data_IF_519329931360
#
_entry.id   IF_519329931360
#
_cell.length_a   1.000
_cell.length_b   1.000
_cell.length_c   1.000
_cell.angle_alpha   90.00
_cell.angle_beta   90.00
_cell.angle_gamma   90.00
#
_symmetry.space_group_name_H-M   'P 1'
#
loop_
_entity.id
_entity.type
_entity.pdbx_description
1 polymer ?
#
# COMPACT_ATOMS: atom_id res chain seq x y z
N UNK A 1 12.71 -1.24 1.94
CA UNK A 1 13.57 -0.30 2.28
C UNK A 1 13.87 -0.65 3.67
N UNK A 2 13.56 -0.66 4.49
CA UNK A 2 14.18 -0.81 6.25
C UNK A 2 14.47 -2.95 6.36
N UNK A 3 13.36 -3.12 5.78
CA UNK A 3 13.77 -4.69 5.55
C UNK A 3 14.86 -5.00 5.05
N UNK A 4 15.37 -4.35 4.32
CA UNK A 4 16.54 -4.58 3.46
C UNK A 4 17.85 -4.16 4.21
N UNK A 5 17.44 -2.99 4.71
CA UNK A 5 18.93 -2.15 5.59
C UNK A 5 18.73 -2.75 6.96
N UNK A 6 18.06 -3.14 7.20
CA UNK A 6 18.37 -3.96 8.87
C UNK A 6 18.36 -5.47 8.50
N UNK A 7 18.13 -6.22 7.64
CA UNK A 7 18.23 -7.58 7.48
C UNK A 7 18.05 -8.27 8.42
N UNK A 8 17.02 -7.60 9.36
CA UNK A 8 17.39 -8.45 10.91
C UNK A 8 16.90 -10.30 11.04
N UNK A 9 17.32 -10.83 11.65
CA UNK A 9 17.15 -12.00 12.33
C UNK A 9 15.59 -12.57 12.71
N UNK A 10 14.97 -13.29 12.76
CA UNK A 10 13.68 -13.22 13.27
C UNK A 10 14.07 -14.21 14.95
N UNK A 11 12.91 -14.35 15.82
CA UNK A 11 13.11 -15.31 16.61
C UNK A 11 13.08 -17.34 16.67
N UNK A 12 12.87 -17.42 15.29
CA UNK A 12 13.07 -18.74 14.27
C UNK A 12 14.24 -19.68 15.37
N UNK A 13 13.99 -20.79 15.70
CA UNK A 13 14.76 -21.29 16.18
C UNK A 13 15.68 -21.58 17.40
N UNK A 14 15.30 -19.93 18.24
CA UNK A 14 15.93 -19.30 19.41
C UNK A 14 15.22 -20.07 20.57
N UNK A 15 16.29 -21.43 20.95
CA UNK A 15 15.88 -22.03 22.46
C UNK A 15 14.96 -21.33 23.19
N UNK A 16 13.93 -21.87 23.36
CA UNK A 16 12.54 -21.37 24.44
C UNK A 16 11.44 -20.88 23.75
N UNK A 17 11.75 -20.68 22.30
CA UNK A 17 10.93 -20.07 21.16
C UNK A 17 10.11 -20.86 20.15
N UNK A 18 8.73 -21.09 20.60
CA UNK A 18 7.68 -21.99 19.70
C UNK A 18 7.34 -21.45 18.78
N UNK A 19 8.21 -21.55 17.27
CA UNK A 19 7.52 -20.97 15.97
C UNK A 19 6.31 -21.44 15.13
N UNK A 20 5.37 -21.19 15.39
CA UNK A 20 4.16 -21.80 14.91
C UNK A 20 3.82 -21.23 13.37
N UNK A 21 4.19 -20.50 12.68
CA UNK A 21 4.17 -20.42 11.24
C UNK A 21 5.17 -19.98 10.17
N UNK A 22 6.36 -20.87 10.28
CA UNK A 22 8.00 -20.63 9.49
C UNK A 22 7.58 -20.33 8.28
N UNK A 23 6.87 -20.92 7.78
CA UNK A 23 6.48 -21.01 6.29
C UNK A 23 5.87 -19.20 5.27
N UNK A 24 5.46 -19.17 6.30
CA UNK A 24 4.68 -17.37 6.00
C UNK A 24 5.57 -16.57 5.91
N UNK A 25 6.48 -16.82 6.85
CA UNK A 25 7.68 -16.11 7.76
C UNK A 25 8.91 -15.29 6.66
N UNK A 26 8.36 -15.24 5.53
CA UNK A 26 9.38 -15.04 4.49
C UNK A 26 10.66 -13.62 4.56
N UNK A 27 11.45 -13.53 4.44
CA UNK A 27 12.52 -12.42 4.80
C UNK A 27 12.68 -11.45 6.32
N UNK A 28 12.80 -10.37 6.25
CA UNK A 28 13.96 -9.98 7.39
C UNK A 28 12.90 -9.71 8.71
N UNK A 29 12.76 -9.68 10.00
CA UNK A 29 11.91 -9.62 11.28
C UNK A 29 11.74 -8.02 11.14
N UNK A 30 12.56 -7.51 10.82
CA UNK A 30 12.65 -5.67 11.57
C UNK A 30 12.48 -4.77 9.82
N UNK A 31 11.16 -4.17 9.78
CA UNK A 31 10.19 -3.84 11.48
C UNK A 31 8.79 -5.12 10.89
N UNK A 32 7.47 -5.32 11.67
CA UNK A 32 7.07 -5.99 11.31
C UNK A 32 5.78 -5.78 10.16
N UNK A 33 5.94 -6.21 9.30
CA UNK A 33 4.91 -5.43 7.75
C UNK A 33 3.43 -5.81 8.16
N UNK A 34 2.98 -7.12 8.77
CA UNK A 34 1.61 -7.36 9.53
C UNK A 34 1.19 -6.05 9.84
N UNK A 35 1.92 -6.24 11.16
CA UNK A 35 1.34 -4.60 12.07
C UNK A 35 1.64 -3.53 11.20
N UNK A 36 2.57 -3.27 10.53
CA UNK A 36 3.05 -1.60 9.59
C UNK A 36 1.47 -1.63 9.00
N UNK A 37 1.61 -2.34 8.12
CA UNK A 37 0.48 -2.41 7.15
C UNK A 37 -0.84 -2.19 7.86
N UNK A 38 -1.59 -2.97 8.82
CA UNK A 38 -2.50 -2.64 9.49
C UNK A 38 -2.74 -0.86 10.30
N UNK A 39 -1.62 -0.78 10.93
CA UNK A 39 -1.49 0.44 11.54
C UNK A 39 -1.56 1.84 10.76
N UNK A 40 -0.53 1.36 9.70
CA UNK A 40 -1.06 2.70 8.62
C UNK A 40 -2.36 2.73 8.40
N UNK A 41 -3.01 1.61 7.75
CA UNK A 41 -4.49 1.23 6.99
C UNK A 41 -5.27 2.26 8.64
N UNK A 42 -5.13 1.73 9.53
CA UNK A 42 -5.84 2.55 11.05
C UNK A 42 -6.00 3.60 11.25
N UNK A 43 -4.50 3.95 11.51
CA UNK A 43 -4.12 5.59 11.57
C UNK A 43 -4.53 6.42 10.38
N UNK A 44 -4.65 6.40 9.25
CA UNK A 44 -5.10 6.92 8.00
C UNK A 44 -6.45 7.09 8.66
N UNK A 45 -7.20 6.12 8.72
CA UNK A 45 -8.91 5.90 8.65
C UNK A 45 -9.49 7.08 10.05
N UNK A 46 -8.49 6.99 11.67
CA UNK A 46 -8.86 7.57 12.26
C UNK A 46 -8.51 9.00 11.90
N UNK A 47 -7.54 9.78 10.57
CA UNK A 47 -7.30 10.90 10.76
C UNK A 47 -8.59 11.47 9.53
N UNK A 48 -8.80 10.46 8.46
CA UNK A 48 -9.79 10.83 7.84
C UNK A 48 -11.51 10.87 8.49
N UNK A 49 -11.98 10.08 8.90
CA UNK A 49 -13.08 9.78 9.28
C UNK A 49 -13.84 10.23 10.80
N UNK A 50 -12.45 10.22 11.69
CA UNK A 50 -12.60 11.15 12.84
C UNK A 50 -13.42 10.46 13.97
N UNK A 51 -14.27 9.31 13.38
CA UNK A 51 -14.90 8.42 14.22
C UNK A 51 -14.16 7.57 15.45
N UNK A 52 -15.10 7.52 16.68
CA UNK A 52 -14.52 7.31 17.66
C UNK A 52 -14.74 5.29 17.72
N UNK A 53 -15.28 5.12 17.27
CA UNK A 53 -15.94 3.80 17.59
C UNK A 53 -15.08 2.88 16.42
N UNK A 54 -14.96 3.68 15.37
CA UNK A 54 -13.74 2.82 14.31
C UNK A 54 -12.77 3.49 14.57
N UNK A 55 -11.90 4.41 15.60
CA UNK A 55 -10.85 4.66 16.72
C UNK A 55 -10.38 3.21 17.37
N UNK A 56 -11.25 3.15 18.04
CA UNK A 56 -11.57 2.30 19.38
C UNK A 56 -11.39 0.60 19.21
N UNK A 57 -11.94 0.50 17.69
CA UNK A 57 -11.99 -1.05 17.70
C UNK A 57 -10.81 -1.24 16.28
N UNK A 58 -10.16 0.03 15.82
CA UNK A 58 -8.89 0.06 14.99
C UNK A 58 -7.71 -0.59 15.98
N UNK A 59 -7.57 0.56 16.80
CA UNK A 59 -6.35 0.86 17.75
C UNK A 59 -6.54 -1.21 18.14
N UNK A 60 -7.87 -1.46 19.21
CA UNK A 60 -7.91 -2.84 19.27
C UNK A 60 -6.85 -3.97 18.34
N UNK A 61 -7.85 -3.97 16.83
CA UNK A 61 -7.25 -4.89 16.15
C UNK A 61 -5.34 -4.24 15.42
N UNK A 62 -4.93 -3.28 16.16
CA UNK A 62 -3.77 -3.25 15.98
C UNK A 62 -2.65 -4.26 16.83
N UNK A 63 -3.24 -3.91 17.88
CA UNK A 63 -2.89 -4.50 19.27
C UNK A 63 -3.14 -5.63 19.40
N UNK A 64 -4.10 -6.39 18.93
CA UNK A 64 -4.18 -7.71 18.66
C UNK A 64 -3.77 -8.57 17.12
N UNK A 65 -3.17 -8.15 16.34
CA UNK A 65 -2.39 -8.21 15.25
C UNK A 65 -0.79 -8.04 15.69
N UNK A 66 -0.68 -7.09 16.70
CA UNK A 66 1.04 -7.31 17.24
C UNK A 66 0.97 -8.26 17.84
N UNK A 67 0.11 -8.87 18.99
CA UNK A 67 0.20 -9.73 19.87
C UNK A 67 0.70 -10.62 19.26
N UNK A 68 -0.31 -10.86 18.30
CA UNK A 68 -0.76 -12.24 17.44
C UNK A 68 0.73 -12.70 16.98
N UNK A 69 1.73 -11.68 16.32
CA UNK A 69 2.86 -12.03 16.24
C UNK A 69 3.79 -12.37 16.56
N UNK A 70 3.88 -11.64 18.17
CA UNK A 70 5.08 -12.00 19.01
C UNK A 70 4.33 -13.69 19.56
N UNK A 71 3.28 -14.26 19.71
CA UNK A 71 2.35 -15.29 20.01
C UNK A 71 3.07 -16.52 19.34
N UNK A 72 2.75 -16.20 18.05
CA UNK A 72 3.14 -17.03 16.69
C UNK A 72 5.22 -17.27 16.45
N UNK A 73 5.64 -16.70 17.53
CA UNK A 73 7.16 -16.46 17.82
C UNK A 73 8.00 -16.36 16.27
N UNK A 74 7.32 -15.49 15.05
CA UNK A 74 7.90 -14.88 14.12
C UNK A 74 8.09 -13.19 13.92
N UNK A 75 8.35 -12.58 15.05
CA UNK A 75 8.85 -11.14 15.39
C UNK A 75 9.06 -10.81 16.99
N UNK A 76 9.95 -9.86 16.86
CA UNK A 76 10.44 -9.63 17.93
C UNK A 76 9.80 -8.60 18.87
N UNK A 77 9.58 -8.32 19.65
CA UNK A 77 8.39 -6.93 20.59
C UNK A 77 9.21 -6.02 19.93
N UNK A 78 10.83 -5.66 19.46
CA UNK A 78 10.74 -4.40 18.97
C UNK A 78 10.47 -3.85 17.70
N UNK A 79 10.30 -5.58 16.44
CA UNK A 79 9.92 -5.04 15.57
C UNK A 79 8.77 -4.99 15.16
N UNK A 80 7.38 -4.73 16.10
CA UNK A 80 6.44 -4.35 16.31
C UNK A 80 6.05 -3.46 17.13
N UNK A 81 7.03 -2.74 17.79
CA UNK A 81 6.90 -1.64 18.26
C UNK A 81 7.34 -0.12 17.02
N UNK A 82 8.54 -0.77 16.16
CA UNK A 82 8.76 -0.08 15.53
C UNK A 82 8.19 0.13 14.50
N UNK A 83 7.50 -1.09 13.95
CA UNK A 83 6.42 -1.10 12.43
C UNK A 83 4.86 -0.07 13.24
N UNK A 84 4.89 0.42 14.48
CA UNK A 84 3.82 1.14 14.70
C UNK A 84 4.49 2.15 14.93
N UNK A 85 5.65 2.72 14.95
CA UNK A 85 6.37 3.85 15.28
C UNK A 85 6.41 4.41 13.44
N UNK A 86 6.64 3.24 12.34
CA UNK A 86 6.90 4.10 11.29
C UNK A 86 5.90 4.01 10.67
N UNK A 87 4.77 3.26 10.63
CA UNK A 87 3.38 3.79 10.06
C UNK A 87 2.83 5.15 11.09
N UNK A 88 2.66 5.81 12.41
CA UNK A 88 2.70 7.09 12.74
C UNK A 88 3.50 8.22 11.31
N UNK A 89 4.72 7.57 11.12
CA UNK A 89 5.28 8.75 10.56
C UNK A 89 5.01 8.91 8.91
N UNK A 90 4.83 7.35 8.45
CA UNK A 90 4.22 7.82 7.24
C UNK A 90 2.79 8.58 6.57
N UNK A 91 2.03 8.15 8.18
CA UNK A 91 0.81 8.75 7.82
C UNK A 91 0.85 10.23 8.14
N UNK A 92 1.78 10.94 9.03
CA UNK A 92 1.95 11.90 9.35
C UNK A 92 2.44 12.28 8.06
N UNK A 93 3.44 12.09 7.53
CA UNK A 93 4.51 12.83 6.10
C UNK A 93 3.64 12.50 5.35
N UNK A 94 2.17 11.73 5.18
CA UNK A 94 1.03 11.58 4.03
C UNK A 94 0.64 12.52 3.95
N UNK A 95 0.33 12.87 5.11
CA UNK A 95 -0.81 14.16 5.41
C UNK A 95 -0.22 15.62 4.66
N UNK A 96 0.58 15.24 5.53
CA UNK A 96 1.89 16.82 5.02
C UNK A 96 2.18 16.88 3.59
N UNK A 97 2.34 16.21 2.76
CA UNK A 97 1.97 16.12 1.31
C UNK A 97 1.53 16.24 0.42
N UNK A 98 0.18 15.62 0.83
CA UNK A 98 -0.79 15.87 0.23
C UNK A 98 -1.64 17.22 0.73
N UNK A 99 -1.75 17.76 2.28
CA UNK A 99 -1.81 19.31 2.37
C UNK A 99 -1.12 19.94 1.40
N UNK A 100 0.44 19.82 1.26
CA UNK A 100 0.72 20.70 0.28
C UNK A 100 0.96 20.56 -0.88
N UNK A 101 0.51 19.41 -1.75
CA UNK A 101 -0.19 19.35 -3.11
C UNK A 101 -1.38 19.97 -3.09
N UNK A 102 -2.42 19.68 -2.60
CA UNK A 102 -3.64 20.21 -2.97
C UNK A 102 -3.87 21.83 -2.10
N UNK A 103 -3.30 22.50 -1.59
CA UNK A 103 -3.41 23.57 -0.46
C UNK A 103 -2.70 24.57 -1.67
N UNK A 104 -1.20 24.07 -1.72
CA UNK A 104 -0.74 25.43 -2.33
C UNK A 104 -0.07 24.61 -3.64
N UNK A 105 -0.63 23.71 -4.36
CA UNK A 105 0.11 23.13 -6.12
C UNK A 105 1.35 22.94 -5.94
N UNK A 106 1.37 22.44 -4.79
CA UNK A 106 3.05 22.06 -4.48
C UNK A 106 3.63 20.73 -4.96
N UNK A 107 3.27 19.97 -6.06
CA UNK A 107 3.84 18.44 -6.02
C UNK A 107 5.16 18.03 -6.20
N UNK A 108 6.22 18.58 -5.66
CA UNK A 108 7.29 18.70 -5.95
C UNK A 108 7.55 17.34 -4.79
N UNK A 109 7.16 17.27 -3.81
CA UNK A 109 7.49 16.44 -2.60
C UNK A 109 7.13 15.09 -2.82
N UNK A 110 6.26 14.93 -4.01
CA UNK A 110 5.58 13.58 -4.99
C UNK A 110 6.82 13.19 -5.61
N UNK A 111 7.45 14.22 -6.50
CA UNK A 111 8.27 14.19 -7.18
C UNK A 111 10.04 13.66 -6.91
N UNK A 112 9.99 14.25 -5.46
CA UNK A 112 10.90 13.86 -4.87
C UNK A 112 11.32 12.12 -4.31
N UNK A 113 9.97 12.11 -3.67
CA UNK A 113 9.46 10.74 -3.40
C UNK A 113 10.03 9.86 -4.33
N UNK A 114 9.29 9.94 -5.82
CA UNK A 114 9.68 9.16 -7.08
C UNK A 114 10.85 8.94 -7.23
N UNK A 115 11.96 10.54 -6.89
CA UNK A 115 13.18 10.29 -7.74
C UNK A 115 14.15 9.55 -6.48
N UNK A 116 14.19 9.39 -5.54
CA UNK A 116 14.69 8.65 -4.44
C UNK A 116 13.82 6.94 -4.46
N UNK A 117 13.10 6.54 -4.24
CA UNK A 117 12.57 5.45 -4.67
C UNK A 117 13.07 4.78 -6.11
N UNK A 118 13.15 5.24 -7.11
CA UNK A 118 13.35 4.90 -8.49
C UNK A 118 15.21 4.71 -8.11
N UNK A 119 15.92 5.87 -7.48
CA UNK A 119 17.43 5.61 -7.57
C UNK A 119 18.12 4.65 -6.78
N UNK A 120 16.69 4.57 -5.63
CA UNK A 120 17.74 3.38 -4.68
C UNK A 120 16.97 2.18 -4.96
N UNK A 121 16.71 1.39 -6.80
CA UNK A 121 16.36 0.68 -7.14
C UNK A 121 17.93 -0.05 -7.95
N UNK A 122 18.79 1.02 -7.80
CA UNK A 122 20.32 0.76 -8.22
C UNK A 122 21.47 -0.17 -7.07
N UNK A 123 20.61 0.29 -5.52
CA UNK A 123 21.02 -0.28 -4.69
C UNK A 123 20.32 -1.53 -4.12
N UNK A 124 19.09 -1.49 -4.25
CA UNK A 124 17.98 -2.75 -3.65
C UNK A 124 17.80 -3.43 -4.50
N UNK A 125 17.74 -4.48 -5.51
CA UNK A 125 18.06 -5.93 -6.29
C UNK A 125 16.69 -6.40 -6.12
N UNK A 126 15.96 -6.75 -4.89
CA UNK A 126 15.41 -7.54 -4.59
C UNK A 126 13.96 -7.48 -5.45
N UNK A 127 13.41 -8.25 -5.36
CA UNK A 127 11.93 -8.20 -6.02
C UNK A 127 10.81 -7.42 -4.79
N UNK A 128 10.74 -7.86 -4.12
CA UNK A 128 9.84 -6.68 -2.67
C UNK A 128 9.87 -5.28 -2.97
N UNK A 129 11.43 -5.02 -3.23
CA UNK A 129 11.63 -3.75 -3.44
C UNK A 129 10.97 -2.99 -4.69
N UNK A 130 11.33 -3.95 -6.22
CA UNK A 130 10.44 -3.86 -7.38
C UNK A 130 9.30 -3.32 -7.15
N UNK A 131 8.53 -4.18 -6.58
CA UNK A 131 7.01 -4.24 -6.37
C UNK A 131 6.70 -2.90 -5.43
N UNK A 132 7.35 -2.61 -4.59
CA UNK A 132 7.32 -1.18 -3.54
C UNK A 132 7.40 -0.18 -4.29
N UNK A 133 8.50 -0.10 -5.35
CA UNK A 133 8.72 1.35 -6.09
C UNK A 133 7.33 1.51 -7.58
N UNK A 134 7.46 0.29 -7.39
CA UNK A 134 6.27 -0.05 -8.97
C UNK A 134 4.84 0.36 -8.46
N UNK A 135 4.47 -0.01 -7.22
CA UNK A 135 2.89 0.65 -6.37
C UNK A 135 3.46 2.17 -6.33
N UNK A 136 4.96 2.64 -5.65
CA UNK A 136 4.33 4.08 -5.62
C UNK A 136 4.07 4.96 -6.93
N UNK A 137 4.79 4.49 -7.59
CA UNK A 137 5.11 5.40 -8.83
C UNK A 137 3.76 4.96 -9.93
N UNK A 138 3.20 3.74 -9.83
CA UNK A 138 1.76 3.79 -10.22
C UNK A 138 0.66 4.57 -9.26
N UNK A 139 0.95 4.57 -8.17
CA UNK A 139 0.05 5.21 -7.14
C UNK A 139 -0.15 7.02 -7.67
N UNK A 140 1.41 7.56 -7.93
CA UNK A 140 1.46 9.00 -7.94
C UNK A 140 1.10 9.25 -9.50
N UNK A 141 1.49 8.00 -10.12
CA UNK A 141 0.88 8.84 -11.67
C UNK A 141 -0.14 8.46 -12.09
N UNK A 142 -1.22 7.43 -11.59
CA UNK A 142 -2.60 7.14 -11.65
C UNK A 142 -3.30 8.06 -10.75
N UNK A 143 -2.84 8.95 -9.54
CA UNK A 143 -3.58 9.78 -8.96
C UNK A 143 -3.45 10.87 -9.68
N UNK A 144 -2.29 11.48 -10.65
CA UNK A 144 -2.30 12.80 -11.33
C UNK A 144 -3.34 12.81 -12.22
N UNK A 145 -3.15 11.43 -12.98
CA UNK A 145 -4.26 11.38 -14.25
C UNK A 145 -5.66 11.39 -13.48
N UNK A 146 -6.15 10.74 -12.51
CA UNK A 146 -7.15 10.68 -11.84
C UNK A 146 -7.41 12.09 -11.70
N UNK A 147 -6.50 13.11 -10.90
CA UNK A 147 -7.12 14.66 -10.33
C UNK A 147 -7.12 15.32 -11.68
N UNK A 148 -6.30 15.35 -12.74
CA UNK A 148 -6.12 16.45 -13.53
C UNK A 148 -6.95 15.63 -15.14
N UNK A 149 -7.41 14.71 -15.38
CA UNK A 149 -8.02 14.43 -16.61
C UNK A 149 -9.51 13.79 -16.56
N UNK A 150 -9.73 12.66 -14.86
CA UNK A 150 -10.36 11.68 -14.90
C UNK A 150 -11.89 12.63 -14.24
N UNK A 151 -11.42 13.20 -13.15
CA UNK A 151 -12.30 13.28 -12.12
C UNK A 151 -13.20 12.48 -12.11
N UNK A 152 -13.24 11.02 -11.33
CA UNK A 152 -14.14 10.65 -10.81
C UNK A 152 -14.38 10.84 -9.85
N UNK A 153 -15.88 10.76 -9.78
CA UNK A 153 -16.96 11.12 -8.55
C UNK A 153 -17.10 9.27 -7.96
N UNK A 154 -16.69 9.01 -7.16
CA UNK A 154 -17.32 7.61 -6.50
C UNK A 154 -18.76 7.39 -6.22
N UNK A 155 -19.55 8.66 -5.84
CA UNK A 155 -20.67 8.64 -4.85
C UNK A 155 -21.58 8.35 -6.52
N UNK A 156 -22.95 7.41 -5.51
CA UNK A 156 -23.85 6.73 -6.75
C UNK A 156 -25.04 5.76 -5.48
N UNK A 157 -25.51 5.63 -6.28
CA UNK A 157 -26.96 4.38 -5.61
C UNK A 157 -25.96 3.18 -5.82
N UNK A 158 -26.50 1.93 -4.98
CA UNK A 158 -25.63 0.91 -4.33
C UNK A 158 -25.41 0.00 -5.41
N UNK A 159 -26.52 0.03 -6.66
CA UNK A 159 -26.37 -1.00 -8.06
C UNK A 159 -24.80 -0.40 -8.33
N UNK A 160 -25.15 0.66 -9.06
CA UNK A 160 -23.86 1.13 -9.68
C UNK A 160 -22.43 0.92 -8.66
N UNK A 161 -22.28 0.95 -7.50
CA UNK A 161 -21.14 0.70 -6.73
C UNK A 161 -20.71 -0.74 -6.52
N UNK A 162 -21.78 -1.66 -6.79
CA UNK A 162 -21.77 -3.17 -7.18
C UNK A 162 -20.92 -3.00 -8.69
N UNK A 163 -21.39 -2.54 -9.64
CA UNK A 163 -20.92 -2.73 -10.75
C UNK A 163 -19.69 -2.46 -11.01
N UNK A 164 -19.15 -0.68 -10.53
CA UNK A 164 -17.88 -0.14 -10.30
C UNK A 164 -17.33 -1.22 -10.01
N UNK A 165 -17.12 -2.07 -8.52
CA UNK A 165 -16.81 -3.01 -8.17
C UNK A 165 -16.25 -3.80 -8.93
N UNK A 166 -17.18 -4.79 -9.51
CA UNK A 166 -17.41 -6.04 -10.50
C UNK A 166 -16.02 -5.81 -11.53
N UNK A 167 -16.98 -4.68 -12.35
CA UNK A 167 -15.71 -4.13 -13.16
C UNK A 167 -14.41 -3.92 -12.74
N UNK A 168 -14.15 -2.74 -11.89
CA UNK A 168 -12.74 -2.58 -11.36
C UNK A 168 -12.17 -4.17 -11.03
N UNK A 169 -12.29 -4.73 -10.11
CA UNK A 169 -11.84 -5.69 -9.51
C UNK A 169 -11.56 -6.82 -11.27
N UNK A 170 -12.45 -7.27 -11.49
CA UNK A 170 -11.88 -7.86 -12.71
C UNK A 170 -10.80 -7.47 -13.26
N UNK A 171 -11.20 -6.18 -14.28
CA UNK A 171 -10.32 -5.52 -14.93
C UNK A 171 -8.82 -5.53 -14.36
N UNK A 172 -8.61 -5.01 -13.03
CA UNK A 172 -7.36 -5.89 -11.94
C UNK A 172 -6.93 -6.84 -11.78
N UNK A 173 -7.99 -8.28 -12.01
CA UNK A 173 -7.53 -9.59 -11.95
C UNK A 173 -7.04 -9.52 -13.65
N UNK A 174 -7.65 -9.44 -14.19
CA UNK A 174 -6.93 -9.21 -15.97
C UNK A 174 -5.72 -9.14 -15.93
N UNK A 175 -5.07 -7.87 -15.83
CA UNK A 175 -4.10 -6.53 -15.88
C UNK A 175 -3.05 -7.51 -14.73
N UNK A 176 -3.39 -7.79 -13.76
CA UNK A 176 -2.37 -8.98 -12.69
C UNK A 176 -2.07 -10.03 -13.28
N UNK A 177 -3.11 -11.12 -14.27
CA UNK A 177 -3.00 -12.29 -13.85
C UNK A 177 -2.37 -12.63 -15.24
N UNK A 178 -3.02 -11.77 -16.32
CA UNK A 178 -2.69 -11.66 -17.59
C UNK A 178 -1.02 -11.24 -17.82
N UNK A 179 -0.69 -10.08 -17.44
CA UNK A 179 0.92 -10.23 -17.04
C UNK A 179 1.55 -10.99 -16.43
N UNK A 180 1.02 -11.41 -15.52
CA UNK A 180 1.89 -12.91 -15.15
C UNK A 180 1.80 -13.79 -15.73
N UNK A 181 0.75 -14.06 -16.62
CA UNK A 181 1.03 -15.59 -17.86
C UNK A 181 2.23 -14.94 -18.83
N UNK A 182 2.21 -13.44 -18.69
CA UNK A 182 3.04 -13.43 -20.46
C UNK A 182 4.55 -12.97 -20.03
N UNK A 183 4.65 -12.32 -18.83
CA UNK A 183 5.83 -11.81 -18.40
C UNK A 183 6.85 -12.97 -17.43
N UNK A 184 8.04 -13.01 -17.88
CA UNK A 184 8.76 -13.65 -17.16
C UNK A 184 9.16 -13.55 -15.50
N UNK A 185 9.68 -14.66 -14.98
CA UNK A 185 9.69 -14.34 -13.46
C UNK A 185 11.07 -13.79 -13.07
N UNK A 186 10.87 -12.04 -13.15
CA UNK A 186 12.06 -11.13 -13.10
C UNK A 186 11.33 -10.29 -11.91
N UNK A 187 12.51 -9.64 -11.28
CA UNK A 187 12.42 -8.31 -10.43
C UNK A 187 11.47 -7.45 -10.97
N UNK A 188 12.79 -6.89 -12.44
CA UNK A 188 11.89 -5.69 -13.22
C UNK A 188 10.82 -6.30 -14.09
N UNK A 189 10.40 -7.58 -13.82
CA UNK A 189 9.25 -7.86 -14.66
C UNK A 189 7.88 -7.73 -13.73
N UNK A 190 8.25 -7.76 -12.33
CA UNK A 190 7.34 -7.37 -11.75
C UNK A 190 7.12 -6.37 -11.29
N UNK A 191 8.12 -5.32 -11.35
CA UNK A 191 7.88 -3.69 -11.61
C UNK A 191 6.75 -3.21 -12.58
N UNK A 192 7.01 -3.64 -13.73
CA UNK A 192 5.56 -3.91 -14.79
C UNK A 192 4.51 -4.01 -14.59
N UNK A 193 4.61 -5.33 -14.02
CA UNK A 193 3.03 -6.36 -13.43
C UNK A 193 2.16 -4.88 -12.62
N UNK A 194 3.30 -4.74 -11.60
CA UNK A 194 2.53 -4.47 -9.99
C UNK A 194 2.43 -2.47 -10.53
N UNK A 195 3.31 -2.07 -11.34
CA UNK A 195 2.84 -0.51 -11.73
C UNK A 195 1.55 -0.50 -12.38
N UNK A 196 1.33 -1.28 -13.57
CA UNK A 196 0.37 -1.25 -14.46
C UNK A 196 -0.59 -1.65 -13.48
N UNK A 197 -0.92 -2.74 -12.84
CA UNK A 197 -1.85 -3.41 -11.81
C UNK A 197 -2.36 -2.06 -10.82
N UNK A 198 -1.46 -1.09 -10.39
CA UNK A 198 -1.84 0.21 -9.84
C UNK A 198 -2.41 1.03 -10.61
N UNK A 199 -2.15 1.45 -11.51
CA UNK A 199 -2.52 2.44 -12.52
C UNK A 199 -3.81 2.13 -13.45
N UNK A 200 -3.73 0.69 -13.11
CA UNK A 200 -5.53 0.38 -13.53
C UNK A 200 -6.54 0.63 -12.18
N UNK A 201 -5.76 0.40 -10.72
CA UNK A 201 -6.53 0.70 -9.74
C UNK A 201 -6.87 2.45 -9.53
N UNK A 202 -6.19 3.01 -9.81
CA UNK A 202 -5.65 4.61 -9.41
C UNK A 202 -6.73 5.23 -10.06
N UNK A 203 -6.00 5.12 -11.99
CA UNK A 203 -6.80 5.82 -12.86
C UNK A 203 -7.65 5.44 -13.90
N UNK A 204 -6.99 3.85 -14.32
CA UNK A 204 -7.68 3.25 -15.45
C UNK A 204 -9.21 2.86 -15.20
N UNK A 205 -9.57 2.19 -14.21
CA UNK A 205 -11.08 1.49 -13.54
C UNK A 205 -11.88 3.38 -14.04
N UNK A 206 -11.14 3.97 -12.49
CA UNK A 206 -12.03 5.39 -13.03
C UNK A 206 -12.35 6.00 -14.18
N UNK A 207 -11.35 6.07 -15.43
CA UNK A 207 -11.65 6.30 -16.55
C UNK A 207 -12.33 5.74 -16.89
N UNK A 208 -12.74 4.57 -17.00
CA UNK A 208 -13.39 3.48 -17.57
C UNK A 208 -14.96 3.54 -17.15
N UNK A 209 -15.19 4.00 -15.60
CA UNK A 209 -16.25 4.20 -15.18
C UNK A 209 -16.95 5.14 -15.77
N UNK A 210 -16.35 6.27 -16.10
CA UNK A 210 -17.03 7.62 -16.48
C UNK A 210 -16.77 7.55 -18.01
N UNK A 211 -15.98 6.86 -18.27
CA UNK A 211 -16.18 6.92 -19.59
C UNK A 211 -17.65 5.53 -20.01
N UNK A 212 -18.05 4.96 -19.58
CA UNK A 212 -19.46 4.00 -19.78
C UNK A 212 -20.33 4.74 -18.85
N UNK A 213 -20.76 5.71 -18.34
CA UNK A 213 -21.85 6.42 -17.54
C UNK A 213 -21.87 5.74 -16.50
N UNK A 214 -21.02 5.32 -15.40
CA UNK A 214 -21.60 4.84 -14.09
C UNK A 214 -21.52 5.69 -13.00
N UNK A 215 -20.36 7.13 -13.65
CA UNK A 215 -19.81 7.71 -12.63
C UNK A 215 -20.44 9.12 -13.32
N UNK A 216 -20.49 9.98 -12.57
CA UNK A 216 -20.17 11.67 -13.21
C UNK A 216 -19.01 11.57 -12.89
N UNK A 217 -18.21 13.14 -13.42
CA UNK A 217 -17.04 14.18 -12.92
C UNK A 217 -17.15 14.65 -11.70
N UNK A 218 -16.51 14.39 -10.83
CA UNK A 218 -16.35 15.62 -9.43
C UNK A 218 -16.67 16.97 -9.99
N UNK A 219 -17.11 17.69 -9.82
CA UNK A 219 -17.61 19.19 -10.34
C UNK A 219 -16.86 19.74 -8.83
N UNK A 220 -16.23 21.21 -8.96
CA UNK A 220 -15.31 21.33 -7.90
C UNK A 220 -15.99 22.76 -7.36
#
# INVERSE_FOLDING_TARGET
>A
MLKEIFNAARPIGVEGIRSLRIHTAIGASFPSGHTQTLATFVFSMMRIYKDKMMTILGLFLVVAVAISRLYLGVHWPKDVIAAVIVAMVIVKSSEWIHERAYRYSDFLPYFIILAIASASLFAFKTESYYKGVAILLGYIIGYWVEENFVNFDARGPLDRQIIKYIIGMTGLLIVFVGLKMILPEAPSMSFIRYFATLLWATAGAPALFVALRLSNHRIF
#
